data_IF_125822777821
#
_entry.id   IF_125822777821
#
_cell.length_a   1.000
_cell.length_b   1.000
_cell.length_c   1.000
_cell.angle_alpha   90.00
_cell.angle_beta   90.00
_cell.angle_gamma   90.00
#
_symmetry.space_group_name_H-M   'P 1'
#
loop_
_entity.id
_entity.type
_entity.pdbx_description
1 polymer ?
#
# COMPACT_ATOMS: atom_id res chain seq x y z
N UNK A 1 -8.25 4.69 12.03
CA UNK A 1 -8.45 3.32 12.08
C UNK A 1 -9.47 2.54 10.70
N UNK A 2 -10.33 3.10 10.74
CA UNK A 2 -11.01 2.66 9.08
C UNK A 2 -10.49 3.34 7.84
N UNK A 3 -8.99 3.72 7.79
CA UNK A 3 -9.13 3.74 6.49
C UNK A 3 -7.55 3.28 6.42
N UNK A 4 -6.93 3.21 7.60
CA UNK A 4 -6.06 2.44 7.41
C UNK A 4 -6.15 0.58 6.90
N UNK A 5 -7.58 0.30 7.40
CA UNK A 5 -8.29 -1.13 6.92
C UNK A 5 -8.31 -1.09 6.02
N UNK A 6 -9.41 -0.01 5.21
CA UNK A 6 -9.55 0.15 3.62
C UNK A 6 -8.04 -0.11 2.97
N UNK A 7 -7.39 0.83 3.36
CA UNK A 7 -5.59 0.63 2.58
C UNK A 7 -5.73 -0.75 2.72
N UNK A 8 -5.34 -1.73 3.72
CA UNK A 8 -4.76 -2.91 3.96
C UNK A 8 -6.21 -3.97 2.68
N UNK A 9 -7.23 -3.54 3.02
CA UNK A 9 -8.39 -4.76 1.92
C UNK A 9 -8.01 -3.88 0.51
N UNK A 10 -7.91 -2.98 0.45
CA UNK A 10 -7.61 -2.77 -1.28
C UNK A 10 -6.42 -2.87 -1.62
N UNK A 11 -5.36 -3.08 -0.86
CA UNK A 11 -3.80 -3.79 -1.45
C UNK A 11 -3.99 -5.28 -1.22
N UNK A 12 -4.66 -5.86 -0.23
CA UNK A 12 -4.99 -7.10 -0.53
C UNK A 12 -5.75 -7.51 -1.79
N UNK A 13 -6.67 -7.11 -2.31
CA UNK A 13 -7.52 -7.40 -3.28
C UNK A 13 -7.09 -7.23 -4.83
N UNK A 14 -6.35 -6.17 -4.62
CA UNK A 14 -5.50 -5.64 -5.51
C UNK A 14 -4.40 -6.70 -6.02
N UNK A 15 -3.85 -7.30 -4.74
CA UNK A 15 -2.90 -8.61 -5.13
C UNK A 15 -3.52 -9.76 -5.32
N UNK A 16 -4.86 -10.15 -4.95
CA UNK A 16 -5.34 -11.43 -5.07
C UNK A 16 -6.16 -11.45 -6.94
N UNK A 17 -5.98 -10.38 -7.37
CA UNK A 17 -7.07 -9.90 -8.54
C UNK A 17 -6.25 -10.41 -9.80
N UNK A 18 -5.24 -10.69 -9.43
CA UNK A 18 -4.19 -11.13 -10.87
C UNK A 18 -4.14 -12.56 -10.67
N UNK A 19 -4.77 -13.44 -9.86
CA UNK A 19 -4.79 -15.13 -9.38
C UNK A 19 -5.53 -15.82 -9.97
N UNK A 20 -5.42 -16.85 -10.82
CA UNK A 20 -6.60 -17.59 -11.06
C UNK A 20 -6.97 -18.88 -10.56
N UNK A 21 -6.55 -19.22 -9.53
CA UNK A 21 -6.57 -20.37 -8.07
C UNK A 21 -8.22 -19.67 -7.74
N UNK A 22 -8.93 -20.91 -7.66
CA UNK A 22 -10.60 -20.90 -6.87
C UNK A 22 -10.26 -20.26 -5.43
N UNK A 23 -9.18 -20.64 -4.66
CA UNK A 23 -9.18 -20.27 -3.51
C UNK A 23 -8.62 -18.40 -3.71
N UNK A 24 -7.79 -17.76 -4.41
CA UNK A 24 -7.89 -16.54 -4.67
C UNK A 24 -8.96 -15.58 -5.02
N UNK A 25 -9.84 -16.21 -5.71
CA UNK A 25 -11.14 -15.51 -6.07
C UNK A 25 -12.02 -15.68 -4.91
N UNK A 26 -12.14 -16.54 -4.24
CA UNK A 26 -12.91 -16.89 -3.64
C UNK A 26 -12.42 -16.35 -2.13
N UNK A 27 -10.90 -15.51 -2.10
CA UNK A 27 -10.77 -14.34 -0.95
C UNK A 27 -10.76 -13.31 -1.46
N UNK A 28 -11.25 -13.20 -2.76
CA UNK A 28 -10.89 -11.83 -3.17
C UNK A 28 -12.17 -11.27 -3.04
N UNK A 29 -13.40 -12.22 -3.55
CA UNK A 29 -14.69 -11.98 -3.17
C UNK A 29 -15.16 -10.64 -1.99
N UNK A 30 -14.63 -11.94 -0.43
CA UNK A 30 -14.67 -11.79 0.90
C UNK A 30 -14.18 -10.28 0.60
N UNK A 31 -13.17 -10.14 0.29
CA UNK A 31 -12.44 -8.40 0.93
C UNK A 31 -13.01 -7.65 0.29
N UNK A 32 -13.85 -7.80 -0.88
CA UNK A 32 -14.86 -7.30 -1.82
C UNK A 32 -16.01 -6.63 -0.61
N UNK A 33 -16.34 -7.94 -0.26
CA UNK A 33 -17.96 -7.84 0.50
C UNK A 33 -17.34 -6.94 1.85
N UNK A 34 -15.99 -6.86 1.92
CA UNK A 34 -15.75 -6.56 3.64
C UNK A 34 -15.50 -4.56 3.04
N UNK A 35 -15.15 -4.79 2.16
CA UNK A 35 -14.95 -3.23 1.38
C UNK A 35 -15.89 -2.35 1.65
N UNK A 36 -17.11 -3.19 0.63
CA UNK A 36 -18.37 -2.50 1.32
C UNK A 36 -19.06 -2.22 2.26
N UNK A 37 -18.28 -3.14 3.51
CA UNK A 37 -19.07 -2.74 4.62
C UNK A 37 -18.48 -1.82 4.89
N UNK A 38 -16.97 -1.41 4.92
CA UNK A 38 -15.95 -0.24 5.37
C UNK A 38 -16.69 0.97 4.75
N UNK A 39 -16.79 0.74 3.63
CA UNK A 39 -17.44 2.06 3.10
C UNK A 39 -18.85 2.59 3.38
N UNK A 40 -19.93 2.02 3.49
CA UNK A 40 -21.13 1.77 4.51
C UNK A 40 -20.86 2.42 6.03
N UNK A 41 -19.99 2.20 6.52
CA UNK A 41 -19.48 2.23 8.15
C UNK A 41 -18.45 3.41 8.50
N UNK A 42 -18.58 3.85 7.23
CA UNK A 42 -17.38 5.60 6.82
C UNK A 42 -18.39 6.53 7.81
N UNK A 43 -17.80 7.35 9.08
CA UNK A 43 -18.01 8.50 10.15
C UNK A 43 -18.59 9.31 8.81
N UNK A 44 -19.64 10.51 9.15
CA UNK A 44 -19.76 11.48 8.57
C UNK A 44 -18.43 12.15 8.63
N UNK A 45 -17.93 12.31 9.44
CA UNK A 45 -16.36 13.29 9.10
C UNK A 45 -15.23 13.00 8.12
N UNK A 46 -15.80 11.73 7.36
CA UNK A 46 -15.04 11.05 5.98
C UNK A 46 -15.49 11.48 5.06
N UNK A 47 -16.72 12.27 4.83
CA UNK A 47 -16.79 12.98 3.34
C UNK A 47 -16.27 12.66 2.12
N UNK A 48 -14.41 13.08 2.41
CA UNK A 48 -14.22 12.67 0.91
C UNK A 48 -13.51 11.07 0.70
N UNK A 49 -13.71 10.48 1.60
CA UNK A 49 -13.51 9.21 1.68
C UNK A 49 -14.59 8.44 0.58
N UNK A 50 -15.98 8.88 0.69
CA UNK A 50 -17.24 8.87 0.32
C UNK A 50 -17.41 9.15 -1.31
N UNK A 51 -16.29 10.02 -1.42
CA UNK A 51 -16.17 10.21 -3.06
C UNK A 51 -14.89 8.96 -3.93
N UNK A 52 -15.30 8.32 -3.10
CA UNK A 52 -14.07 7.16 -4.02
C UNK A 52 -14.85 5.86 -4.19
N UNK A 53 -16.00 6.15 -3.62
CA UNK A 53 -16.59 4.78 -3.41
C UNK A 53 -17.17 4.33 -5.24
N UNK A 54 -17.68 5.13 -6.32
CA UNK A 54 -17.57 4.82 -7.23
C UNK A 54 -16.78 4.40 -8.06
N UNK A 55 -15.83 4.81 -7.73
CA UNK A 55 -14.54 3.92 -8.10
C UNK A 55 -14.19 2.74 -7.65
N UNK A 56 -14.38 2.52 -6.34
CA UNK A 56 -14.56 0.62 -5.50
C UNK A 56 -15.03 0.40 -6.32
N UNK A 57 -16.39 0.67 -6.33
CA UNK A 57 -17.59 -0.04 -7.40
C UNK A 57 -17.15 -0.92 -8.92
N UNK A 58 -16.66 -0.11 -9.10
CA UNK A 58 -15.85 -0.21 -11.26
C UNK A 58 -15.01 -1.94 -10.30
N UNK A 59 -13.67 -1.34 -9.80
CA UNK A 59 -12.85 -2.24 -9.54
C UNK A 59 -13.46 -3.58 -8.15
N UNK A 60 -14.60 -3.49 -7.80
CA UNK A 60 -14.98 -4.40 -7.42
C UNK A 60 -15.40 -5.63 -8.23
N UNK A 61 -15.81 -5.41 -9.36
CA UNK A 61 -15.85 -6.03 -10.50
C UNK A 61 -14.39 -6.83 -11.28
N UNK A 62 -13.70 -5.87 -11.03
CA UNK A 62 -12.84 -5.59 -12.01
C UNK A 62 -11.04 -5.84 -10.85
N UNK A 63 -11.21 -6.95 -10.52
CA UNK A 63 -9.79 -7.54 -9.64
C UNK A 63 -8.43 -7.31 -10.11
N UNK A 64 -8.63 -7.53 -11.61
CA UNK A 64 -7.60 -7.70 -11.85
C UNK A 64 -6.67 -6.46 -12.63
N UNK A 65 -7.62 -5.00 -12.95
CA UNK A 65 -7.03 -4.07 -12.97
C UNK A 65 -6.66 -3.22 -11.80
N UNK A 66 -5.12 -3.92 -12.13
CA UNK A 66 -3.77 -3.64 -11.05
C UNK A 66 -3.43 -1.72 -10.71
N UNK A 67 -3.76 -1.27 -12.26
CA UNK A 67 -3.41 0.18 -12.48
C UNK A 67 -4.72 1.30 -11.95
N UNK A 68 -6.05 0.56 -12.14
CA UNK A 68 -6.96 0.75 -11.41
C UNK A 68 -7.26 0.94 -9.82
N UNK A 69 -6.60 0.21 -9.49
CA UNK A 69 -6.28 0.04 -7.38
C UNK A 69 -5.60 0.70 -7.30
N UNK A 70 -4.20 0.90 -7.67
CA UNK A 70 -3.07 2.00 -7.78
C UNK A 70 -3.92 3.30 -7.60
N UNK A 71 -4.57 3.46 -8.43
CA UNK A 71 -5.15 4.47 -8.76
C UNK A 71 -6.32 5.17 -7.16
N UNK A 72 -6.18 3.91 -6.87
CA UNK A 72 -7.68 3.95 -6.28
C UNK A 72 -7.03 4.36 -4.79
N UNK A 73 -6.06 3.57 -4.46
CA UNK A 73 -5.01 3.62 -3.52
C UNK A 73 -4.42 5.10 -3.34
N UNK A 74 -3.63 5.47 -4.40
CA UNK A 74 -3.31 6.94 -4.27
C UNK A 74 -4.47 7.83 -3.84
N UNK A 75 -5.41 7.45 -4.25
CA UNK A 75 -6.44 8.87 -4.04
C UNK A 75 -7.01 8.55 -2.42
N UNK A 76 -6.72 7.26 -1.82
CA UNK A 76 -7.64 7.28 -0.18
C UNK A 76 -6.07 8.15 0.30
N UNK A 77 -5.33 7.81 0.02
CA UNK A 77 -3.99 7.79 0.43
C UNK A 77 -3.56 9.69 0.81
N UNK A 78 -4.33 10.14 -0.46
CA UNK A 78 -4.11 12.12 -0.64
C UNK A 78 -5.50 11.97 0.51
N UNK A 79 -6.69 11.32 0.59
CA UNK A 79 -7.71 11.58 1.39
C UNK A 79 -7.55 11.62 2.59
N UNK A 80 -7.11 10.66 3.16
CA UNK A 80 -5.97 10.57 4.26
C UNK A 80 -5.37 11.72 4.87
N UNK A 81 -4.11 12.01 4.46
CA UNK A 81 -3.41 13.39 4.38
C UNK A 81 -4.18 14.64 4.29
N UNK A 82 -5.29 14.97 3.66
CA UNK A 82 -5.88 16.04 3.58
C UNK A 82 -7.14 16.40 5.08
N UNK A 83 -7.22 15.04 5.25
CA UNK A 83 -7.99 14.54 6.34
C UNK A 83 -7.23 14.89 7.81
N UNK A 84 -5.49 14.61 8.15
CA UNK A 84 -4.48 14.70 9.02
C UNK A 84 -4.52 16.44 8.95
N UNK A 85 -4.27 17.23 8.04
CA UNK A 85 -3.98 18.85 8.16
C UNK A 85 -5.31 19.51 7.95
N UNK A 86 -6.88 19.14 7.94
CA UNK A 86 -7.73 19.95 8.28
C UNK A 86 -7.70 19.91 10.18
N UNK A 87 -7.36 18.83 9.90
CA UNK A 87 -7.35 18.59 12.08
C UNK A 87 -6.52 19.41 12.86
N UNK A 88 -5.55 19.34 12.01
CA UNK A 88 -4.45 20.70 12.43
C UNK A 88 -2.97 19.57 12.88
N UNK A 89 -2.79 18.54 12.35
CA UNK A 89 -2.04 17.59 12.99
C UNK A 89 -0.70 17.43 11.81
N UNK A 90 0.41 16.80 12.30
CA UNK A 90 1.72 16.49 11.53
C UNK A 90 0.88 15.47 10.60
N UNK A 91 1.18 15.07 9.26
CA UNK A 91 1.17 14.35 8.09
C UNK A 91 1.96 12.91 8.23
N UNK A 92 1.97 12.55 9.76
CA UNK A 92 2.82 11.47 9.89
C UNK A 92 2.19 10.44 9.56
N UNK A 93 1.02 10.08 9.47
CA UNK A 93 -0.26 8.47 9.35
C UNK A 93 0.05 8.11 8.00
N UNK A 94 -0.45 9.28 7.09
CA UNK A 94 -0.74 9.60 5.72
C UNK A 94 0.97 9.17 5.19
N UNK A 95 1.96 10.02 5.90
CA UNK A 95 3.15 9.92 5.60
C UNK A 95 3.50 8.13 5.49
N UNK A 96 3.27 7.76 6.21
CA UNK A 96 3.73 5.95 6.56
C UNK A 96 2.75 5.40 5.75
N UNK A 97 1.58 5.93 5.74
CA UNK A 97 0.93 4.88 4.70
C UNK A 97 1.01 4.73 3.44
N UNK A 98 2.03 5.91 2.97
CA UNK A 98 2.33 6.11 1.32
C UNK A 98 3.28 4.88 1.48
N UNK A 99 4.68 5.44 2.58
CA UNK A 99 5.71 4.44 2.67
C UNK A 99 5.28 2.91 2.52
N UNK A 100 3.83 2.24 3.11
CA UNK A 100 3.74 0.80 3.39
C UNK A 100 2.68 0.82 1.69
N UNK A 101 2.25 1.70 1.16
CA UNK A 101 1.82 0.96 0.10
C UNK A 101 2.98 1.41 -1.22
N UNK A 102 4.07 2.26 -1.07
CA UNK A 102 5.34 1.82 -2.14
C UNK A 102 6.13 0.34 -2.14
N UNK A 103 6.05 -0.02 -0.40
CA UNK A 103 6.33 -1.33 -1.18
C UNK A 103 5.00 -2.50 -1.16
N UNK A 104 4.00 -2.24 -1.12
CA UNK A 104 2.68 -2.94 -1.73
C UNK A 104 2.72 -2.95 -2.96
N UNK A 105 2.78 -1.71 -4.08
CA UNK A 105 2.99 -1.77 -4.74
C UNK A 105 3.96 -2.62 -5.54
N UNK A 106 5.60 -2.19 -5.10
CA UNK A 106 6.62 -2.66 -5.64
C UNK A 106 6.80 -4.88 -5.56
N UNK A 107 5.75 -4.60 -4.31
CA UNK A 107 5.20 -6.11 -4.05
C UNK A 107 4.04 -6.73 -5.52
N UNK A 108 3.46 -5.94 -5.75
CA UNK A 108 2.51 -6.17 -7.02
C UNK A 108 3.13 -6.50 -8.20
N UNK A 109 3.94 -5.25 -8.60
CA UNK A 109 4.52 -4.81 -9.63
C UNK A 109 5.82 -6.18 -10.01
N UNK A 110 6.38 -6.77 -9.02
CA UNK A 110 7.33 -8.11 -9.19
C UNK A 110 7.11 -8.96 -9.57
N UNK A 111 5.84 -9.36 -8.35
CA UNK A 111 5.11 -10.65 -9.02
C UNK A 111 4.43 -10.64 -10.17
N UNK A 112 4.14 -9.78 -10.58
CA UNK A 112 3.16 -9.74 -12.54
C UNK A 112 4.36 -9.51 -13.29
N UNK A 113 5.54 -8.57 -12.92
CA UNK A 113 6.81 -9.08 -13.86
C UNK A 113 7.41 -9.96 -13.84
N UNK A 114 7.70 -11.31 -12.52
CA UNK A 114 8.12 -12.20 -13.01
C UNK A 114 7.21 -13.22 -13.30
N UNK A 115 6.09 -12.87 -13.35
CA UNK A 115 5.07 -14.13 -14.01
C UNK A 115 5.05 -14.42 -15.47
N UNK A 116 6.50 -13.92 -16.11
CA UNK A 116 6.29 -13.61 -17.99
C UNK A 116 8.33 -14.51 -17.93
N UNK A 117 8.85 -15.03 -18.95
CA UNK A 117 9.74 -15.24 -19.33
C UNK A 117 10.46 -13.95 -19.32
N UNK A 118 9.98 -12.91 -19.79
CA UNK A 118 11.07 -11.01 -19.78
C UNK A 118 9.81 -10.66 -19.11
N UNK A 119 10.29 -9.65 -18.20
CA UNK A 119 9.35 -8.62 -17.53
C UNK A 119 8.88 -7.87 -18.86
N UNK A 120 7.62 -7.40 -18.60
CA UNK A 120 7.05 -6.70 -19.76
C UNK A 120 7.23 -5.00 -19.36
N UNK A 121 7.97 -4.75 -20.48
CA UNK A 121 8.25 -3.15 -20.25
C UNK A 121 7.75 -2.33 -19.58
N UNK A 122 6.34 -2.26 -19.60
CA UNK A 122 5.56 -0.90 -18.52
C UNK A 122 5.46 -1.45 -17.40
N UNK A 123 5.74 -2.67 -17.27
CA UNK A 123 6.05 -3.02 -15.37
C UNK A 123 7.84 -2.91 -15.16
N UNK A 124 8.94 -3.09 -16.14
CA UNK A 124 9.64 -3.18 -15.87
C UNK A 124 10.37 -1.30 -15.47
N UNK A 125 9.92 -0.26 -16.69
CA UNK A 125 9.90 0.87 -16.29
C UNK A 125 8.93 1.22 -14.48
N UNK A 126 8.12 0.86 -14.65
CA UNK A 126 7.40 1.25 -13.17
C UNK A 126 8.40 0.37 -12.35
N UNK A 127 8.89 -0.88 -12.19
CA UNK A 127 9.80 -1.42 -11.10
C UNK A 127 10.96 -0.14 -11.18
N UNK A 128 11.44 -0.07 -12.54
CA UNK A 128 12.97 0.86 -11.97
C UNK A 128 12.68 1.85 -11.45
N UNK A 129 11.37 3.10 -11.86
CA UNK A 129 11.05 3.99 -10.94
C UNK A 129 10.93 3.88 -10.14
N UNK A 130 10.66 3.26 -9.18
CA UNK A 130 9.79 2.94 -8.05
C UNK A 130 11.10 2.48 -7.29
N UNK A 131 12.15 1.28 -7.92
CA UNK A 131 13.04 0.97 -6.71
C UNK A 131 14.15 2.05 -6.23
N UNK A 132 14.05 2.71 -8.11
CA UNK A 132 15.13 4.14 -7.58
C UNK A 132 14.58 5.12 -6.21
N UNK A 133 13.17 4.94 -6.37
CA UNK A 133 12.80 6.10 -5.14
C UNK A 133 13.27 5.68 -4.00
N UNK A 134 12.76 4.58 -3.69
CA UNK A 134 13.07 3.45 -2.96
C UNK A 134 14.70 3.71 -2.35
N UNK A 135 15.24 3.21 -3.22
CA UNK A 135 16.80 3.19 -2.56
C UNK A 135 17.66 4.45 -2.31
N UNK A 136 16.71 5.68 -2.14
CA UNK A 136 17.21 7.31 -1.90
C UNK A 136 16.44 7.12 -0.60
N UNK A 137 15.96 6.26 0.01
CA UNK A 137 15.18 6.15 1.44
C UNK A 137 15.82 5.03 2.04
N UNK A 138 16.01 4.11 1.47
CA UNK A 138 16.78 2.49 2.30
C UNK A 138 18.31 3.19 2.98
N UNK A 139 18.58 2.80 3.98
CA UNK A 139 19.27 2.69 4.90
C UNK A 139 20.78 1.90 4.25
N UNK A 140 21.60 2.22 3.84
CA UNK A 140 22.85 0.90 3.68
C UNK A 140 22.56 -0.51 3.90
N UNK A 141 22.94 -1.41 3.26
CA UNK A 141 23.06 -3.19 3.67
C UNK A 141 21.80 -3.15 4.40
N UNK A 142 20.82 -2.27 4.38
CA UNK A 142 19.48 -2.97 5.23
C UNK A 142 18.53 -3.87 4.36
N UNK A 143 17.75 -4.32 4.85
CA UNK A 143 16.80 -5.88 4.34
C UNK A 143 16.21 -5.14 3.22
N UNK A 144 15.86 -3.43 3.05
CA UNK A 144 15.38 -2.96 1.95
C UNK A 144 15.65 -2.91 0.45
N UNK A 145 17.44 -2.27 0.63
CA UNK A 145 18.47 -2.26 -0.16
C UNK A 145 18.88 -3.36 -0.67
N UNK A 146 18.69 -4.93 -0.01
CA UNK A 146 19.12 -5.68 -0.05
C UNK A 146 18.06 -6.77 -1.32
N UNK A 147 16.42 -6.24 -0.88
CA UNK A 147 15.50 -6.45 -1.75
C UNK A 147 15.86 -6.29 -3.50
N UNK A 148 16.29 -4.68 -3.03
CA UNK A 148 15.83 -3.90 -4.10
C UNK A 148 17.49 -4.23 -5.22
N UNK A 149 18.57 -4.34 -4.99
CA UNK A 149 19.35 -5.08 -5.72
C UNK A 149 19.42 -6.17 -6.25
N UNK A 150 18.54 -7.32 -5.30
CA UNK A 150 18.12 -8.51 -5.79
C UNK A 150 16.76 -8.57 -6.90
N UNK A 151 15.81 -7.23 -7.06
CA UNK A 151 15.19 -7.19 -8.13
C UNK A 151 15.63 -6.70 -9.37
N UNK A 152 16.59 -5.67 -8.73
CA UNK A 152 17.50 -5.51 -9.96
C UNK A 152 18.21 -6.31 -11.02
N UNK A 153 19.15 -7.11 -10.50
CA UNK A 153 19.56 -8.16 -10.56
C UNK A 153 19.06 -9.21 -11.08
N UNK A 154 18.00 -9.74 -11.24
CA UNK A 154 16.93 -10.98 -11.55
C UNK A 154 15.47 -10.26 -11.84
N UNK A 155 15.57 -9.49 -11.79
CA UNK A 155 14.13 -9.11 -12.77
C UNK A 155 13.97 -7.80 -13.74
N UNK A 156 14.18 -7.00 -12.94
CA UNK A 156 14.51 -5.40 -13.46
C UNK A 156 15.72 -5.51 -14.58
N UNK A 157 16.94 -5.59 -14.55
CA UNK A 157 17.97 -5.30 -15.71
C UNK A 157 18.13 -6.67 -16.58
N UNK A 158 17.77 -8.02 -16.46
CA UNK A 158 18.23 -8.97 -17.13
C UNK A 158 17.45 -9.19 -18.31
N UNK A 159 17.98 -9.61 -19.66
CA UNK A 159 17.15 -10.08 -20.39
C UNK A 159 16.06 -11.15 -20.34
N UNK A 160 16.09 -12.15 -19.36
CA UNK A 160 15.33 -13.05 -18.86
C UNK A 160 15.03 -13.04 -17.23
N UNK A 161 13.74 -12.88 -17.01
CA UNK A 161 13.15 -13.16 -15.57
C UNK A 161 14.03 -14.35 -15.02
N UNK A 162 14.90 -14.16 -13.84
CA UNK A 162 15.28 -15.27 -13.04
C UNK A 162 15.36 -15.30 -11.29
N UNK A 163 13.98 -14.91 -11.23
CA UNK A 163 13.25 -15.09 -9.67
C UNK A 163 11.94 -15.35 -9.95
N UNK A 164 11.13 -16.14 -9.57
CA UNK A 164 10.09 -16.60 -9.36
C UNK A 164 9.32 -15.43 -8.76
N UNK A 165 7.70 -15.57 -9.19
CA UNK A 165 6.76 -14.45 -9.08
C UNK A 165 6.78 -15.18 -7.14
N UNK A 166 6.57 -16.19 -6.30
CA UNK A 166 6.93 -16.66 -5.49
C UNK A 166 8.03 -15.85 -4.72
N UNK A 167 8.90 -15.62 -5.26
CA UNK A 167 10.35 -15.57 -4.12
C UNK A 167 10.29 -13.82 -4.32
N UNK A 168 9.54 -13.74 -4.98
CA UNK A 168 9.32 -11.91 -5.25
C UNK A 168 7.96 -11.48 -4.09
N UNK A 169 7.01 -12.04 -3.54
CA UNK A 169 6.62 -11.76 -3.16
C UNK A 169 7.00 -12.41 -1.55
N UNK A 170 8.03 -13.38 -1.47
CA UNK A 170 8.60 -13.93 -0.03
C UNK A 170 9.36 -12.33 0.71
N UNK A 171 10.32 -12.79 -0.68
CA UNK A 171 11.27 -11.21 -0.47
C UNK A 171 10.36 -9.90 -0.02
N UNK A 172 9.49 -9.56 -0.31
CA UNK A 172 8.83 -8.07 -0.06
C UNK A 172 7.85 -8.22 1.38
N UNK A 173 7.20 -9.30 1.51
CA UNK A 173 6.18 -9.45 2.23
C UNK A 173 7.09 -9.14 3.95
N UNK A 174 8.13 -9.26 4.26
CA UNK A 174 8.88 -9.35 5.71
C UNK A 174 8.56 -7.37 5.84
N UNK A 175 9.28 -6.98 4.87
CA UNK A 175 9.13 -5.41 4.80
C UNK A 175 7.69 -4.42 5.13
N UNK A 176 7.20 -5.21 4.21
CA UNK A 176 5.75 -4.93 4.48
C UNK A 176 4.95 -5.06 6.18
N UNK A 177 5.32 -6.25 6.24
CA UNK A 177 4.77 -6.82 7.80
C UNK A 177 5.62 -5.93 8.80
N UNK A 178 6.66 -5.82 8.62
CA UNK A 178 7.75 -4.89 9.41
C UNK A 178 6.75 -3.08 9.33
N UNK A 179 6.94 -2.55 8.88
CA UNK A 179 6.17 -1.32 8.16
C UNK A 179 4.70 -0.90 9.07
N UNK A 180 3.74 -2.16 8.68
CA UNK A 180 2.81 -2.39 9.59
C UNK A 180 2.65 -2.43 10.49
N UNK A 181 3.81 -3.24 11.25
CA UNK A 181 3.82 -3.52 12.89
C UNK A 181 4.01 -2.14 13.26
N UNK A 182 4.96 -1.73 13.03
CA UNK A 182 5.18 -0.20 13.62
C UNK A 182 4.42 0.62 13.45
N UNK A 183 3.70 1.13 12.52
CA UNK A 183 2.29 2.01 12.09
C UNK A 183 1.14 1.83 12.99
N UNK A 184 0.96 0.40 12.73
CA UNK A 184 -0.02 0.03 14.22
C UNK A 184 0.08 0.49 15.36
N UNK A 185 1.25 -0.50 16.05
CA UNK A 185 1.97 0.41 17.38
C UNK A 185 1.84 1.82 17.41
N UNK A 186 2.19 2.56 16.72
CA UNK A 186 1.93 3.74 16.61
C UNK A 186 0.60 4.53 16.52
N UNK A 187 -0.25 3.89 15.60
CA UNK A 187 -1.72 4.06 16.28
C UNK A 187 -2.77 3.89 17.50
N UNK A 188 -1.82 2.89 17.78
CA UNK A 188 -2.37 2.38 19.27
C UNK A 188 -1.95 3.44 20.36
N UNK A 189 -0.47 4.08 20.48
CA UNK A 189 -0.03 4.64 21.23
C UNK A 189 -0.46 6.48 21.12
N UNK A 190 -1.29 6.55 19.97
CA UNK A 190 -1.50 7.91 19.48
C UNK A 190 -3.19 8.28 20.15
N UNK A 191 -4.04 6.81 20.33
CA UNK A 191 -5.19 6.69 20.56
C UNK A 191 -5.22 6.82 22.09
N UNK A 192 -4.43 6.15 22.91
CA UNK A 192 -4.40 6.31 24.44
C UNK A 192 -3.93 8.28 24.63
N UNK A 193 -5.39 8.62 25.59
CA UNK A 193 -5.23 9.78 25.89
C UNK A 193 -4.31 10.33 27.10
N UNK A 194 -3.77 9.10 27.88
CA UNK A 194 -2.55 9.22 29.26
C UNK A 194 -1.57 9.83 28.50
N UNK A 195 -1.20 9.43 27.20
CA UNK A 195 0.25 9.68 26.33
C UNK A 195 0.53 11.07 25.40
N UNK A 196 -0.66 11.79 25.58
CA UNK A 196 -0.73 13.05 24.83
C UNK A 196 0.28 14.06 25.89
N UNK A 197 1.50 14.62 25.31
CA UNK A 197 2.03 15.39 25.71
C UNK A 197 1.31 17.21 25.80
N UNK A 198 1.17 17.28 26.85
CA UNK A 198 0.68 18.59 27.16
C UNK A 198 0.96 19.74 26.09
N UNK A 199 -0.29 19.89 25.06
CA UNK A 199 0.14 21.42 24.05
C UNK A 199 0.54 22.16 25.60
N UNK A 200 1.89 22.83 24.95
CA UNK A 200 1.62 23.96 25.68
C UNK A 200 0.88 25.54 24.79
N UNK A 201 0.17 25.58 24.88
CA UNK A 201 -0.87 27.02 24.85
C UNK A 201 0.20 28.54 25.63
N UNK A 202 0.90 28.55 24.81
CA UNK A 202 2.18 30.11 24.87
C UNK A 202 0.87 30.88 25.03
N UNK A 203 0.50 31.54 26.22
CA UNK A 203 -0.26 33.01 26.34
C UNK A 203 0.58 33.84 25.57
N UNK A 204 0.05 34.48 24.33
CA UNK A 204 0.49 35.56 23.99
C UNK A 204 0.47 36.86 24.83
N UNK A 205 1.77 37.48 24.88
CA UNK A 205 2.09 38.88 25.89
C UNK A 205 2.70 39.74 24.72
#
# INVERSE_FOLDING_TARGET
MHSLEMLQRLQKHRGLGGQDSAAARAQCRALADELDRLWRELPPAAAELEELHPAWQRLRSQADDFDGHCRLIEQLLTAMQLFELRQGEDIEIARRCRELEELARLRGLAVRGAGAPRCPLPLQVQLRYLSLRLQRQAAPHSALAQALERLQRQLIEPLRVAIAPQECFELLTPLIDEQLGTLRQRLLTAADPAIRPPMHHEPAR
#
